data_IF_658493991085
#
_entry.id   IF_658493991085
#
_cell.length_a   1.000
_cell.length_b   1.000
_cell.length_c   1.000
_cell.angle_alpha   90.00
_cell.angle_beta   90.00
_cell.angle_gamma   90.00
#
_symmetry.space_group_name_H-M   'P 1'
#
loop_
_entity.id
_entity.type
_entity.pdbx_description
1 polymer ?
#
# COMPACT_ATOMS: atom_id res chain seq x y z
N UNK A 1 30.45 -3.05 8.68
CA UNK A 1 30.47 -3.80 9.87
C UNK A 1 29.36 -2.65 10.70
N UNK A 2 28.41 -2.64 11.44
CA UNK A 2 27.74 -1.25 12.16
C UNK A 2 26.35 -0.92 11.26
N UNK A 3 26.21 -1.32 9.99
CA UNK A 3 24.62 -1.36 10.29
C UNK A 3 24.42 -2.34 9.60
N UNK A 4 23.07 -3.07 10.59
CA UNK A 4 22.36 -4.31 10.21
C UNK A 4 21.39 -4.17 9.31
N UNK A 5 20.86 -3.04 9.26
CA UNK A 5 19.86 -2.55 8.17
C UNK A 5 20.41 -1.54 7.14
N UNK A 6 19.97 -1.68 5.64
CA UNK A 6 20.38 -0.83 5.06
C UNK A 6 19.26 -0.43 3.71
N UNK A 7 20.16 0.41 3.16
CA UNK A 7 18.86 0.74 1.47
C UNK A 7 17.50 1.14 2.24
N UNK A 8 16.15 1.25 1.23
CA UNK A 8 15.04 1.41 2.02
C UNK A 8 14.24 0.73 3.46
N UNK A 9 14.03 1.05 4.24
CA UNK A 9 13.42 0.44 5.17
C UNK A 9 11.60 0.24 5.51
N UNK A 10 11.22 -0.01 6.16
CA UNK A 10 9.86 -0.38 6.76
C UNK A 10 9.99 -0.03 8.33
N UNK A 11 9.65 1.18 9.34
CA UNK A 11 9.46 1.29 10.58
C UNK A 11 8.47 0.92 10.57
N UNK A 12 7.99 0.28 12.41
CA UNK A 12 7.18 1.01 13.17
C UNK A 12 7.84 0.87 14.28
N UNK A 13 6.58 2.57 15.27
CA UNK A 13 7.00 3.11 15.97
C UNK A 13 5.92 3.50 17.27
N UNK A 14 6.20 3.59 18.34
CA UNK A 14 4.91 4.43 19.17
C UNK A 14 4.15 5.71 18.61
N UNK A 15 3.73 5.89 18.94
CA UNK A 15 2.55 7.33 18.81
C UNK A 15 3.15 8.28 18.98
N UNK A 16 4.18 8.40 20.05
CA UNK A 16 5.10 9.44 20.80
C UNK A 16 6.39 9.00 20.39
N UNK A 17 6.38 8.48 18.85
CA UNK A 17 7.55 8.14 18.19
C UNK A 17 8.78 7.48 18.84
N UNK A 18 8.73 7.01 19.84
CA UNK A 18 9.37 6.13 20.86
C UNK A 18 9.19 4.90 20.57
N UNK A 19 10.61 3.56 20.61
CA UNK A 19 10.52 2.43 20.47
C UNK A 19 10.52 1.97 18.89
N UNK A 20 11.29 3.00 18.61
CA UNK A 20 11.31 2.50 16.84
C UNK A 20 11.81 1.35 16.65
N UNK A 21 11.22 0.58 15.76
CA UNK A 21 11.80 -0.99 15.07
C UNK A 21 12.05 -0.81 14.14
N UNK A 22 12.28 -1.45 12.86
CA UNK A 22 12.54 -1.95 11.85
C UNK A 22 12.15 -3.12 11.45
N UNK A 23 10.94 -3.24 10.79
CA UNK A 23 10.25 -4.64 10.39
C UNK A 23 10.90 -5.51 9.18
N UNK A 24 11.14 -4.29 7.82
CA UNK A 24 11.76 -4.74 6.53
C UNK A 24 13.04 -4.27 6.27
N UNK A 25 13.92 -4.65 5.20
CA UNK A 25 15.03 -3.35 5.27
C UNK A 25 15.64 -4.03 3.55
N UNK A 26 16.29 -2.88 2.98
CA UNK A 26 16.84 -3.36 1.67
C UNK A 26 15.76 -3.27 0.57
N UNK A 27 14.91 -2.48 0.86
CA UNK A 27 14.30 -2.17 -0.30
C UNK A 27 15.04 -0.66 -1.28
N UNK A 28 14.83 -0.59 -2.34
CA UNK A 28 15.12 -0.13 -3.45
C UNK A 28 14.30 2.02 -3.06
N UNK A 29 13.44 1.86 -3.00
CA UNK A 29 12.79 3.26 -3.04
C UNK A 29 11.51 3.20 -2.76
N UNK A 30 10.89 2.53 -1.44
CA UNK A 30 9.50 2.39 -1.10
C UNK A 30 9.05 3.72 -0.32
N UNK A 31 8.15 4.14 -0.70
CA UNK A 31 7.39 5.06 -0.67
C UNK A 31 6.26 5.12 0.56
N UNK A 32 4.92 4.09 0.21
CA UNK A 32 4.18 3.60 1.11
C UNK A 32 4.01 2.20 1.84
N UNK A 33 3.17 2.68 2.58
CA UNK A 33 2.89 1.00 3.20
C UNK A 33 1.47 1.45 3.80
N UNK A 34 0.62 0.18 3.99
CA UNK A 34 -0.59 0.01 4.46
C UNK A 34 -0.88 -1.44 4.93
N UNK A 35 -1.93 -1.11 6.41
CA UNK A 35 -2.02 -2.14 6.79
C UNK A 35 -3.30 -2.51 7.01
N UNK A 36 -3.17 -4.14 7.06
CA UNK A 36 -5.10 -4.61 7.08
C UNK A 36 -5.31 -5.13 8.47
N UNK A 37 -6.39 -5.27 8.08
CA UNK A 37 -7.15 -5.24 9.66
C UNK A 37 -6.49 -6.66 10.68
N UNK A 38 -5.88 -7.30 9.57
CA UNK A 38 -5.31 -8.66 10.27
C UNK A 38 -3.99 -8.46 10.60
N UNK A 39 -3.31 -6.72 10.36
CA UNK A 39 -1.62 -6.73 10.60
C UNK A 39 -0.70 -7.20 9.62
N UNK A 40 -1.43 -7.33 8.44
CA UNK A 40 -0.28 -7.37 6.95
C UNK A 40 0.09 -6.07 6.59
N UNK A 41 1.45 -6.11 6.44
CA UNK A 41 1.60 -4.91 6.21
C UNK A 41 2.05 -5.42 4.29
N UNK A 42 1.57 -3.93 3.57
CA UNK A 42 2.05 -4.40 2.13
C UNK A 42 2.80 -3.06 1.67
N UNK A 43 3.33 -3.38 0.35
CA UNK A 43 4.02 -2.10 0.39
C UNK A 43 4.53 -2.34 -0.76
N UNK A 44 5.13 -1.04 -1.80
CA UNK A 44 5.85 -0.73 -3.34
C UNK A 44 6.59 -0.24 -3.13
N UNK A 45 7.90 -1.01 -4.08
CA UNK A 45 8.78 0.15 -4.02
C UNK A 45 9.26 -0.40 -5.43
N UNK A 46 10.13 0.60 -6.16
CA UNK A 46 10.49 1.49 -7.20
C UNK A 46 11.82 0.82 -7.92
N UNK A 47 11.64 0.76 -9.14
CA UNK A 47 12.93 0.04 -9.77
C UNK A 47 13.79 1.24 -10.25
N UNK A 48 15.40 0.79 -10.87
CA UNK A 48 16.52 1.64 -10.99
C UNK A 48 15.17 1.81 -12.85
N UNK A 49 15.93 2.91 -13.50
CA UNK A 49 15.04 3.54 -14.58
C UNK A 49 15.45 2.81 -16.01
N UNK A 50 13.98 2.17 -16.25
CA UNK A 50 14.73 1.21 -17.33
C UNK A 50 14.41 -0.31 -17.28
N UNK A 51 14.68 -1.19 -15.95
CA UNK A 51 15.14 -2.20 -15.79
C UNK A 51 13.37 -2.75 -15.33
N UNK A 52 12.24 -2.55 -15.46
CA UNK A 52 10.69 -2.61 -15.57
C UNK A 52 10.73 -3.62 -14.48
N UNK A 53 11.33 -3.17 -13.05
CA UNK A 53 11.37 -4.05 -11.96
C UNK A 53 10.40 -3.33 -10.85
N UNK A 54 9.62 -3.09 -11.10
CA UNK A 54 8.79 -2.21 -10.09
C UNK A 54 7.89 -3.24 -9.42
N UNK A 55 7.70 -3.38 -8.28
CA UNK A 55 7.13 -4.72 -7.12
C UNK A 55 6.13 -3.93 -6.18
N UNK A 56 5.31 -5.03 -6.06
CA UNK A 56 4.73 -5.01 -4.34
C UNK A 56 5.16 -6.34 -3.72
N UNK A 57 5.05 -5.69 -2.09
CA UNK A 57 5.46 -6.50 -1.01
C UNK A 57 4.42 -7.00 0.05
N UNK A 58 4.58 -8.23 0.30
CA UNK A 58 3.72 -8.11 1.66
C UNK A 58 5.71 -8.00 2.67
N UNK A 59 5.49 -7.38 3.72
CA UNK A 59 6.55 -6.99 4.93
C UNK A 59 6.25 -8.28 5.97
N UNK A 60 7.50 -9.04 6.41
CA UNK A 60 7.70 -9.88 7.12
C UNK A 60 8.96 -8.81 8.20
N UNK A 61 8.74 -9.23 9.47
CA UNK A 61 9.42 -8.64 10.57
C UNK A 61 10.90 -9.29 9.81
N UNK A 62 11.50 -8.23 9.97
CA UNK A 62 13.25 -8.89 9.77
C UNK A 62 13.35 -8.94 8.05
N UNK A 63 12.44 -9.24 7.32
CA UNK A 63 12.70 -9.30 5.93
C UNK A 63 13.53 -8.29 5.18
N UNK A 64 14.56 -9.12 4.42
CA UNK A 64 15.43 -8.75 3.79
C UNK A 64 14.87 -8.29 1.83
N UNK A 65 14.64 -7.17 1.54
CA UNK A 65 13.74 -7.37 0.09
C UNK A 65 15.02 -7.07 -1.09
N UNK A 66 16.01 -7.44 -0.71
CA UNK A 66 17.09 -7.72 -1.95
C UNK A 66 17.40 -6.79 -2.70
N UNK A 67 17.40 -5.28 -2.41
CA UNK A 67 17.73 -4.62 -3.39
C UNK A 67 19.57 -4.38 -3.76
N UNK A 68 20.04 -4.64 -2.69
CA UNK A 68 21.50 -4.67 -2.65
C UNK A 68 21.66 -6.43 -2.20
N UNK A 69 23.30 -6.97 -2.72
CA UNK A 69 23.29 -8.15 -2.23
C UNK A 69 23.77 -7.78 -0.86
N UNK A 70 23.65 -8.90 0.35
CA UNK A 70 23.35 -8.90 1.80
C UNK A 70 25.20 -9.01 1.93
N UNK A 71 25.93 -9.71 1.44
CA UNK A 71 27.59 -10.01 1.37
C UNK A 71 28.41 -8.86 1.05
N UNK A 72 28.46 -8.28 -0.31
CA UNK A 72 28.85 -7.25 -0.67
C UNK A 72 28.54 -5.61 -0.93
N UNK A 73 27.08 -5.81 -0.34
CA UNK A 73 26.16 -5.00 -1.12
C UNK A 73 26.35 -3.82 -1.93
N UNK A 74 26.82 -4.89 -3.23
CA UNK A 74 26.75 -4.07 -4.62
C UNK A 74 25.13 -4.04 -4.87
N UNK A 75 24.80 -3.59 -6.26
CA UNK A 75 23.35 -3.65 -6.88
C UNK A 75 23.37 -4.92 -7.96
N UNK A 76 22.77 -4.76 -8.69
CA UNK A 76 22.32 -6.00 -9.92
C UNK A 76 22.60 -5.95 -10.88
N UNK A 77 23.36 -5.02 -11.28
CA UNK A 77 24.45 -5.06 -12.25
C UNK A 77 25.79 -5.86 -11.75
N UNK A 78 26.07 -5.69 -11.06
CA UNK A 78 27.50 -6.51 -10.49
C UNK A 78 27.17 -8.16 -10.55
N UNK A 79 27.83 -8.71 -11.66
CA UNK A 79 28.09 -10.47 -12.05
C UNK A 79 28.16 -11.01 -10.45
N UNK A 80 27.37 -12.17 -10.42
CA UNK A 80 27.67 -12.84 -9.44
C UNK A 80 27.11 -14.69 -9.41
N UNK A 81 27.50 -15.42 -8.63
CA UNK A 81 26.72 -16.65 -8.92
C UNK A 81 25.22 -16.70 -8.33
N UNK A 82 24.88 -17.63 -9.33
CA UNK A 82 22.89 -17.99 -9.38
C UNK A 82 22.25 -16.21 -9.80
N UNK A 83 23.03 -15.78 -10.63
CA UNK A 83 22.11 -14.30 -10.75
C UNK A 83 21.03 -14.93 -12.03
N UNK A 84 20.18 -14.33 -11.74
CA UNK A 84 18.56 -14.48 -12.68
C UNK A 84 18.88 -13.82 -14.64
N UNK A 85 19.15 -14.38 -15.31
CA UNK A 85 19.11 -14.47 -16.22
C UNK A 85 17.58 -12.86 -16.63
N UNK A 86 16.69 -12.55 -16.42
CA UNK A 86 15.72 -11.54 -16.60
C UNK A 86 15.95 -10.37 -15.24
N UNK A 87 16.21 -9.30 -15.95
CA UNK A 87 16.79 -8.01 -15.57
C UNK A 87 15.79 -7.38 -14.16
N UNK A 88 14.67 -7.16 -14.38
CA UNK A 88 13.20 -7.24 -13.42
C UNK A 88 13.87 -8.62 -12.40
N UNK A 89 13.79 -9.59 -12.13
CA UNK A 89 14.23 -10.87 -11.24
C UNK A 89 15.31 -10.21 -10.56
N UNK A 90 16.22 -10.36 -11.80
CA UNK A 90 17.63 -9.87 -11.01
C UNK A 90 18.13 -8.61 -10.09
N UNK A 91 17.46 -7.75 -10.56
CA UNK A 91 17.21 -6.75 -10.13
C UNK A 91 17.04 -6.42 -8.19
N UNK A 92 16.08 -7.65 -7.89
CA UNK A 92 15.66 -7.73 -6.64
C UNK A 92 16.35 -8.91 -5.78
N UNK A 93 17.34 -9.46 -6.66
CA UNK A 93 18.24 -10.45 -5.90
C UNK A 93 17.87 -11.67 -5.44
N UNK A 94 16.55 -12.36 -5.87
CA UNK A 94 15.40 -13.04 -5.81
C UNK A 94 16.16 -14.47 -5.79
N UNK A 95 17.37 -14.56 -5.82
CA UNK A 95 17.74 -15.89 -6.11
C UNK A 95 19.02 -16.08 -4.63
N UNK A 96 18.69 -14.56 -4.15
CA UNK A 96 19.51 -14.82 -3.13
C UNK A 96 18.79 -15.65 -1.49
N UNK A 97 20.19 -16.51 -0.82
CA UNK A 97 19.53 -17.15 0.68
C UNK A 97 18.85 -15.89 1.41
N UNK A 98 17.85 -16.08 2.05
CA UNK A 98 17.08 -14.80 2.62
C UNK A 98 16.51 -13.77 2.15
N UNK A 99 16.15 -13.79 0.95
CA UNK A 99 16.05 -12.58 0.34
C UNK A 99 13.91 -12.79 0.40
N UNK A 100 13.53 -11.91 0.57
CA UNK A 100 11.66 -12.39 0.36
C UNK A 100 10.88 -12.37 -1.13
N UNK A 101 10.50 -13.30 -1.15
CA UNK A 101 9.88 -13.04 -2.70
C UNK A 101 9.17 -11.95 -3.04
N UNK A 102 9.21 -10.92 -4.13
CA UNK A 102 8.05 -10.61 -4.60
C UNK A 102 6.81 -11.03 -4.57
N UNK A 103 5.48 -10.20 -4.01
CA UNK A 103 4.13 -10.80 -4.25
C UNK A 103 4.00 -10.73 -5.76
N UNK A 104 4.46 -9.87 -6.22
CA UNK A 104 4.36 -9.43 -8.04
C UNK A 104 5.11 -8.37 -8.25
N UNK A 105 5.88 -8.75 -9.72
CA UNK A 105 6.41 -7.67 -10.45
C UNK A 105 5.18 -6.97 -11.41
N UNK A 106 5.23 -5.53 -11.25
CA UNK A 106 4.08 -4.61 -12.35
C UNK A 106 4.43 -4.05 -13.09
N UNK A 107 5.67 -4.37 -13.82
CA UNK A 107 7.01 -3.51 -14.68
C UNK A 107 7.13 -2.46 -14.76
N UNK A 108 7.57 -1.48 -15.57
CA UNK A 108 7.60 0.22 -15.14
C UNK A 108 6.63 0.83 -14.56
N UNK A 109 7.26 1.49 -14.00
CA UNK A 109 6.27 2.70 -13.22
C UNK A 109 6.77 3.95 -12.66
N UNK A 110 5.52 4.66 -11.64
CA UNK A 110 6.40 5.74 -10.68
C UNK A 110 5.20 5.16 -9.27
N UNK A 111 5.19 3.89 -8.51
CA UNK A 111 4.61 3.45 -8.00
C UNK A 111 3.96 4.73 -6.76
N UNK A 112 3.12 5.38 -6.09
CA UNK A 112 2.87 5.74 -5.16
C UNK A 112 1.96 5.15 -3.96
N UNK A 113 0.95 6.30 -3.85
CA UNK A 113 0.04 5.78 -2.45
C UNK A 113 -0.56 4.32 -2.93
N UNK A 114 -0.91 4.09 -1.33
CA UNK A 114 -1.25 2.05 -1.49
C UNK A 114 -1.83 1.99 -0.37
N UNK A 115 -3.37 1.23 -0.10
CA UNK A 115 -4.05 1.35 0.64
C UNK A 115 -5.07 -0.09 0.63
N UNK A 116 -5.32 -0.20 1.63
CA UNK A 116 -6.42 -1.67 1.62
C UNK A 116 -7.69 -1.76 1.24
N UNK A 117 -8.57 -1.94 0.49
CA UNK A 117 -9.96 -1.76 0.25
C UNK A 117 -11.20 -2.71 1.34
N UNK A 118 -11.56 -2.27 2.85
CA UNK A 118 -12.30 -3.08 3.54
C UNK A 118 -13.48 -3.15 3.41
N UNK A 119 -14.12 -1.75 2.06
CA UNK A 119 -15.31 -1.62 1.76
C UNK A 119 -16.06 -2.97 1.46
N UNK A 120 -17.38 -2.70 1.35
CA UNK A 120 -18.58 -3.47 0.67
C UNK A 120 -18.80 -3.19 -0.47
N UNK A 121 -18.69 -1.67 -0.92
CA UNK A 121 -19.61 -0.63 -2.14
C UNK A 121 -19.10 -1.26 -3.05
N UNK A 122 -17.72 -1.51 -3.63
CA UNK A 122 -17.15 -1.82 -4.90
C UNK A 122 -17.15 -3.66 -5.03
N UNK A 123 -17.22 -3.90 -6.24
CA UNK A 123 -17.06 -5.42 -6.47
C UNK A 123 -16.09 -6.28 -5.51
N UNK A 124 -17.10 -7.41 -5.34
CA UNK A 124 -16.00 -8.31 -4.30
C UNK A 124 -14.53 -8.30 -4.81
N UNK A 125 -14.45 -8.50 -6.00
CA UNK A 125 -12.97 -8.62 -6.77
C UNK A 125 -11.95 -7.10 -5.45
N UNK A 126 -12.31 -6.71 -5.62
CA UNK A 126 -11.59 -5.12 -4.52
C UNK A 126 -11.68 -5.76 -3.35
N UNK A 127 -12.49 -6.46 -2.75
CA UNK A 127 -13.29 -6.23 -1.26
C UNK A 127 -11.63 -7.07 -0.28
N UNK A 128 -11.35 -6.15 0.35
CA UNK A 128 -10.10 -7.08 1.13
C UNK A 128 -8.84 -6.60 0.03
N UNK A 129 -8.72 -6.01 -0.65
CA UNK A 129 -7.48 -6.29 -1.55
C UNK A 129 -6.61 -4.77 -1.65
N UNK A 130 -5.24 -4.76 -1.40
CA UNK A 130 -4.62 -3.63 -2.04
C UNK A 130 -5.46 -2.61 -3.28
N UNK A 131 -5.25 -1.51 -2.89
CA UNK A 131 -5.30 -0.69 -4.13
C UNK A 131 -3.98 -0.07 -3.83
N UNK A 132 -3.42 0.29 -5.16
CA UNK A 132 -2.37 0.44 -5.56
C UNK A 132 -2.31 2.02 -6.55
N UNK A 133 -1.74 2.90 -6.39
CA UNK A 133 -1.77 4.09 -7.34
C UNK A 133 -0.05 4.07 -7.83
N UNK A 134 0.18 3.64 -9.33
CA UNK A 134 1.23 3.69 -10.30
C UNK A 134 0.76 5.23 -11.39
N UNK A 135 1.83 6.25 -11.21
CA UNK A 135 1.75 7.53 -12.01
C UNK A 135 2.40 7.00 -13.63
N UNK A 136 3.30 6.31 -13.34
CA UNK A 136 3.83 5.84 -14.90
C UNK A 136 2.86 5.53 -15.73
N UNK A 137 2.39 4.11 -15.87
CA UNK A 137 1.42 3.92 -16.73
C UNK A 137 -0.33 4.44 -16.70
N UNK A 138 0.00 5.65 -15.58
CA UNK A 138 -1.80 5.96 -15.25
C UNK A 138 -2.58 5.11 -15.17
N UNK A 139 -2.27 4.66 -14.04
CA UNK A 139 -3.66 3.59 -13.58
C UNK A 139 -3.28 3.32 -11.57
N UNK A 140 -4.61 3.18 -11.47
CA UNK A 140 -4.48 2.82 -10.07
C UNK A 140 -4.93 1.12 -9.83
N UNK A 141 -4.77 0.35 -9.70
CA UNK A 141 -4.56 -0.83 -9.81
C UNK A 141 -5.04 -1.98 -8.24
N UNK A 142 -5.74 -3.10 -8.26
CA UNK A 142 -5.76 -3.64 -7.20
C UNK A 142 -4.83 -5.37 -7.46
N UNK A 143 -4.55 -5.90 -6.17
CA UNK A 143 -3.54 -6.81 -6.08
C UNK A 143 -4.64 -8.01 -5.49
N UNK A 144 -6.01 -8.76 -6.23
CA UNK A 144 -6.16 -9.78 -5.28
C UNK A 144 -5.23 -10.76 -4.64
N UNK A 145 -5.07 -11.29 -3.70
CA UNK A 145 -4.06 -12.06 -3.31
C UNK A 145 -4.68 -13.17 -2.80
N UNK A 146 -3.46 -14.71 -2.56
CA UNK A 146 -4.15 -15.44 -2.14
C UNK A 146 -2.24 -16.04 -1.17
N UNK A 147 -2.79 -17.17 0.19
CA UNK A 147 -2.00 -17.09 0.71
C UNK A 147 -1.05 -18.67 -0.30
N UNK A 148 0.25 -18.65 -0.04
CA UNK A 148 0.70 -19.45 -0.64
C UNK A 148 2.58 -19.81 0.58
N UNK A 149 2.35 -21.07 1.12
CA UNK A 149 3.57 -21.26 1.67
C UNK A 149 3.45 -20.37 2.99
N UNK A 150 4.51 -19.54 3.42
CA UNK A 150 4.66 -18.71 4.27
C UNK A 150 3.96 -17.19 4.06
N UNK A 151 3.91 -16.87 2.50
CA UNK A 151 3.77 -15.97 2.09
C UNK A 151 2.27 -15.43 1.31
N UNK A 152 2.69 -15.12 0.19
CA UNK A 152 1.55 -14.46 -0.86
C UNK A 152 1.56 -14.71 -2.38
N UNK A 153 0.57 -15.27 -3.05
CA UNK A 153 0.40 -14.78 -4.57
C UNK A 153 -0.44 -13.87 -4.70
N UNK A 154 -0.30 -13.40 -5.97
CA UNK A 154 -0.88 -12.47 -6.30
C UNK A 154 -1.44 -12.13 -7.62
N UNK A 155 -2.81 -11.48 -7.97
CA UNK A 155 -2.88 -10.80 -9.57
C UNK A 155 -3.26 -9.29 -9.79
N UNK A 156 -2.68 -8.83 -11.17
CA UNK A 156 -3.23 -7.43 -11.04
C UNK A 156 -4.82 -7.44 -11.53
N UNK A 157 -5.55 -6.20 -11.21
CA UNK A 157 -6.18 -5.98 -12.08
C UNK A 157 -6.73 -4.24 -11.26
N UNK A 158 -6.63 -3.89 -13.02
CA UNK A 158 -6.84 -2.01 -13.09
C UNK A 158 -8.42 -2.26 -12.71
N UNK A 159 -8.11 -0.86 -11.56
CA UNK A 159 -9.57 -0.54 -10.78
C UNK A 159 -10.12 0.56 -11.72
N UNK A 160 -8.83 1.49 -12.28
CA UNK A 160 -9.23 2.81 -12.62
C UNK A 160 -8.31 3.12 -13.88
N UNK A 161 -8.11 3.46 -14.78
CA UNK A 161 -7.19 3.79 -16.09
C UNK A 161 -7.90 5.28 -17.04
N UNK A 162 -6.88 6.11 -17.04
CA UNK A 162 -6.79 7.12 -17.85
C UNK A 162 -6.27 7.34 -19.35
N UNK A 163 -7.17 7.87 -20.09
CA UNK A 163 -6.69 8.28 -21.65
C UNK A 163 -5.57 9.57 -21.57
N UNK A 164 -5.94 10.32 -20.24
CA UNK A 164 -5.76 11.61 -19.98
C UNK A 164 -3.86 11.45 -19.80
N UNK A 165 -3.13 12.00 -20.62
CA UNK A 165 -2.01 12.17 -20.87
C UNK A 165 -1.16 12.25 -19.38
N UNK A 166 -1.84 13.71 -18.74
CA UNK A 166 -1.38 14.49 -17.65
C UNK A 166 -2.33 13.46 -16.12
N UNK A 167 -2.82 12.15 -16.47
CA UNK A 167 -3.05 11.97 -14.89
C UNK A 167 -2.04 10.94 -14.78
N UNK A 168 -2.26 11.31 -13.33
CA UNK A 168 -0.79 10.65 -12.41
C UNK A 168 -1.62 10.16 -11.06
N UNK A 169 -2.35 9.39 -10.89
CA UNK A 169 -2.56 9.03 -9.51
C UNK A 169 -1.69 9.00 -8.36
N UNK A 170 -1.53 10.03 -7.16
CA UNK A 170 -0.74 9.90 -6.48
C UNK A 170 -0.90 9.38 -4.92
N UNK A 171 -2.51 9.30 -5.09
CA UNK A 171 -2.57 8.88 -3.65
C UNK A 171 -4.05 8.01 -3.65
N UNK A 172 -4.43 6.90 -2.96
CA UNK A 172 -6.07 6.23 -3.00
C UNK A 172 -6.20 5.97 -1.26
N UNK A 173 -7.72 6.46 -0.92
CA UNK A 173 -8.36 5.90 0.42
C UNK A 173 -9.68 5.40 -0.06
N UNK A 174 -10.27 5.14 1.13
CA UNK A 174 -11.19 4.35 1.29
C UNK A 174 -12.28 5.80 2.36
N UNK A 175 -13.31 5.84 1.82
CA UNK A 175 -14.33 7.05 2.29
C UNK A 175 -15.06 6.02 3.22
N UNK A 176 -15.70 6.77 4.06
CA UNK A 176 -16.79 6.30 5.06
C UNK A 176 -17.80 5.00 4.69
N UNK A 177 -17.84 5.77 3.31
CA UNK A 177 -19.14 5.16 2.72
C UNK A 177 -18.87 4.20 1.90
N UNK A 178 -17.19 3.43 1.96
CA UNK A 178 -17.23 2.50 0.96
C UNK A 178 -16.46 2.90 -0.37
N UNK A 179 -16.60 4.49 -0.49
CA UNK A 179 -16.10 5.04 -1.90
C UNK A 179 -14.25 5.07 -2.10
N UNK A 180 -14.21 5.09 -2.78
CA UNK A 180 -12.72 5.39 -2.88
C UNK A 180 -12.27 6.66 -3.70
N UNK A 181 -11.52 7.69 -3.07
CA UNK A 181 -10.78 8.75 -3.65
C UNK A 181 -9.90 8.52 -3.99
N UNK A 182 -9.23 8.90 -5.40
CA UNK A 182 -7.77 8.88 -6.08
C UNK A 182 -7.23 10.56 -6.06
N UNK A 183 -6.34 10.67 -5.52
CA UNK A 183 -5.71 12.03 -5.98
C UNK A 183 -4.78 12.20 -7.21
N UNK A 184 -5.18 12.94 -8.20
CA UNK A 184 -4.19 12.84 -9.46
C UNK A 184 -3.45 14.19 -9.43
N UNK A 185 -2.23 13.95 -9.14
CA UNK A 185 -1.04 14.76 -9.36
C UNK A 185 -1.23 16.03 -10.74
N UNK A 186 -2.01 15.37 -11.66
CA UNK A 186 -2.03 16.21 -13.35
C UNK A 186 -0.83 16.24 -13.78
N UNK A 187 0.32 16.02 -14.34
CA UNK A 187 1.50 15.84 -14.62
C UNK A 187 1.98 15.15 -16.09
N UNK A 188 2.39 16.53 -16.92
CA UNK A 188 2.78 16.11 -18.33
C UNK A 188 3.95 14.41 -18.36
N UNK A 189 4.53 14.54 -16.84
CA UNK A 189 5.87 13.59 -16.88
C UNK A 189 5.62 12.97 -15.48
N UNK A 190 6.78 11.87 -15.46
CA UNK A 190 7.17 11.23 -14.35
C UNK A 190 8.26 11.03 -14.05
N UNK A 191 8.82 11.14 -12.50
CA UNK A 191 10.40 11.67 -12.76
C UNK A 191 10.81 12.61 -12.08
N UNK A 192 12.13 12.56 -11.18
CA UNK A 192 12.55 13.98 -10.64
C UNK A 192 13.22 14.82 -12.11
N UNK A 193 13.31 14.20 -13.30
CA UNK A 193 14.36 14.48 -14.40
C UNK A 193 13.40 15.41 -15.14
N UNK A 194 12.62 15.71 -15.45
CA UNK A 194 11.63 16.47 -16.57
C UNK A 194 10.21 16.54 -15.41
N UNK A 195 10.10 18.05 -15.17
CA UNK A 195 9.12 18.81 -14.49
C UNK A 195 8.82 19.49 -15.54
N UNK A 196 7.12 19.96 -15.48
CA UNK A 196 6.29 20.74 -16.31
C UNK A 196 5.63 21.96 -15.62
N UNK A 197 6.60 22.33 -14.38
CA UNK A 197 5.84 23.33 -14.19
C UNK A 197 6.32 24.89 -14.60
N UNK A 198 6.41 25.00 -15.63
CA UNK A 198 6.78 25.89 -16.63
C UNK A 198 5.43 25.99 -17.30
N UNK A 199 4.75 25.12 -17.42
CA UNK A 199 3.39 25.35 -17.82
C UNK A 199 1.90 25.00 -16.89
N UNK A 200 2.57 26.20 -16.17
CA UNK A 200 1.51 26.65 -14.58
C UNK A 200 -0.25 26.58 -15.15
N UNK A 201 -0.71 26.93 -16.26
CA UNK A 201 -1.98 27.29 -16.68
C UNK A 201 -2.79 25.91 -16.90
N UNK A 202 -1.72 24.75 -16.95
CA UNK A 202 -2.16 23.42 -17.24
C UNK A 202 -2.09 22.52 -16.06
N UNK A 203 -1.64 22.81 -14.81
CA UNK A 203 -0.93 21.74 -13.64
C UNK A 203 -2.36 22.62 -12.62
N UNK A 204 -3.46 21.08 -13.00
CA UNK A 204 -4.59 21.34 -12.44
C UNK A 204 -4.67 19.82 -11.42
N UNK A 205 -4.58 20.20 -10.34
CA UNK A 205 -4.92 18.52 -9.35
C UNK A 205 -6.27 18.12 -9.33
N UNK A 206 -6.85 16.84 -9.50
CA UNK A 206 -8.01 16.11 -9.06
C UNK A 206 -8.03 15.47 -8.46
N UNK A 207 -9.19 15.52 -7.64
CA UNK A 207 -9.25 14.28 -6.87
C UNK A 207 -10.98 13.07 -7.73
N UNK A 208 -10.36 12.15 -8.07
CA UNK A 208 -11.65 11.84 -8.50
C UNK A 208 -12.32 10.65 -7.11
N UNK A 209 -13.58 10.30 -7.51
CA UNK A 209 -14.30 9.42 -6.08
C UNK A 209 -15.40 8.50 -7.29
N UNK A 210 -14.50 7.02 -6.59
CA UNK A 210 -14.92 6.11 -7.36
C UNK A 210 -16.07 5.41 -6.85
N UNK A 211 -17.63 5.20 -7.02
CA UNK A 211 -18.30 4.65 -6.66
C UNK A 211 -19.30 3.63 -7.94
N UNK A 212 -20.18 2.34 -7.71
CA UNK A 212 -20.84 2.23 -8.48
C UNK A 212 -21.40 2.67 -9.33
N UNK A 213 -22.08 2.60 -10.48
CA UNK A 213 -22.81 3.24 -11.25
C UNK A 213 -24.60 3.60 -10.60
N UNK A 214 -24.56 5.07 -10.44
CA UNK A 214 -26.05 5.14 -9.60
C UNK A 214 -25.51 5.31 -7.96
N UNK A 215 -24.56 5.11 -7.54
CA UNK A 215 -24.51 4.89 -6.31
C UNK A 215 -23.48 6.13 -5.55
N UNK A 216 -24.13 7.20 -5.61
CA UNK A 216 -23.43 8.85 -6.22
C UNK A 216 -23.49 9.92 -5.01
N UNK A 217 -24.45 9.10 -4.28
CA UNK A 217 -25.28 10.37 -2.96
C UNK A 217 -24.13 10.76 -1.80
N UNK A 218 -23.94 11.40 -1.34
CA UNK A 218 -22.56 11.80 -1.18
C UNK A 218 -23.10 11.57 0.54
N UNK A 219 -21.96 10.84 1.20
CA UNK A 219 -22.28 10.80 2.70
C UNK A 219 -22.21 11.51 3.80
N UNK A 220 -22.78 11.55 4.53
CA UNK A 220 -23.59 12.32 5.62
C UNK A 220 -22.54 12.19 6.54
N UNK A 221 -21.52 12.79 7.62
CA UNK A 221 -20.79 12.37 8.96
C UNK A 221 -21.67 12.74 10.10
N UNK A 222 -22.35 11.68 10.82
CA UNK A 222 -23.22 11.90 11.88
C UNK A 222 -21.82 12.54 12.93
N UNK A 223 -22.64 13.65 13.56
CA UNK A 223 -21.30 14.01 14.67
C UNK A 223 -21.45 13.49 16.06
N UNK A 224 -22.24 11.98 16.10
CA UNK A 224 -22.30 11.45 17.42
C UNK A 224 -22.15 9.83 16.79
N UNK A 225 -21.38 9.52 16.52
CA UNK A 225 -21.21 7.90 16.15
C UNK A 225 -20.44 7.26 17.18
N UNK A 226 -21.08 6.21 17.42
CA UNK A 226 -20.66 5.31 18.45
C UNK A 226 -19.08 4.17 18.34
N UNK A 227 -18.48 3.89 19.04
CA UNK A 227 -17.37 3.49 18.28
C UNK A 227 -17.02 2.48 18.11
N UNK A 228 -18.49 1.26 18.37
CA UNK A 228 -18.49 -0.21 17.71
C UNK A 228 -18.69 0.47 16.38
N UNK A 229 -19.75 1.29 15.68
CA UNK A 229 -20.35 1.60 14.11
C UNK A 229 -18.60 2.00 13.75
N UNK A 230 -18.04 2.69 14.24
CA UNK A 230 -16.68 3.00 13.53
C UNK A 230 -15.53 2.31 13.48
N UNK A 231 -15.71 1.57 14.62
CA UNK A 231 -14.35 0.38 14.64
C UNK A 231 -14.84 -0.70 12.94
N UNK A 232 -16.18 -0.63 12.64
CA UNK A 232 -17.00 -1.25 11.10
C UNK A 232 -16.35 -0.54 10.30
N UNK A 233 -16.45 1.10 10.07
CA UNK A 233 -15.98 1.41 8.82
C UNK A 233 -14.92 1.01 8.17
N UNK A 234 -15.02 1.32 6.96
CA UNK A 234 -14.14 0.95 5.88
C UNK A 234 -12.77 2.02 5.97
N UNK A 235 -12.95 2.93 6.62
CA UNK A 235 -12.55 4.28 6.61
C UNK A 235 -11.25 3.97 7.89
N UNK A 236 -10.36 4.07 7.35
CA UNK A 236 -8.92 4.01 8.23
C UNK A 236 -9.03 4.92 9.55
N UNK A 237 -9.32 6.00 8.93
CA UNK A 237 -9.04 7.14 10.15
C UNK A 237 -10.14 7.05 11.05
N UNK A 238 -11.37 6.79 10.52
CA UNK A 238 -12.76 6.34 11.36
C UNK A 238 -12.11 5.84 12.15
N UNK A 239 -11.75 4.26 12.65
CA UNK A 239 -11.44 3.20 13.28
C UNK A 239 -10.44 3.81 14.07
N UNK A 240 -9.31 4.29 13.90
CA UNK A 240 -8.84 4.73 14.71
C UNK A 240 -9.13 5.87 15.50
N UNK A 241 -10.35 6.99 15.25
CA UNK A 241 -10.52 7.66 15.93
C UNK A 241 -11.79 6.97 17.40
N UNK A 242 -12.37 5.71 16.70
CA UNK A 242 -13.08 4.87 17.48
C UNK A 242 -12.04 4.00 18.37
N UNK A 243 -10.91 3.44 18.05
CA UNK A 243 -9.97 3.25 19.11
C UNK A 243 -9.35 4.14 19.93
N UNK A 244 -8.83 5.29 19.73
CA UNK A 244 -8.94 6.53 20.92
C UNK A 244 -10.17 6.19 21.95
N UNK A 245 -11.26 6.81 21.48
CA UNK A 245 -12.27 6.62 22.33
C UNK A 245 -12.69 5.35 22.94
N UNK A 246 -12.13 4.07 22.75
CA UNK A 246 -12.29 3.33 23.54
C UNK A 246 -11.36 3.36 24.83
N UNK A 247 -10.10 2.95 24.12
CA UNK A 247 -9.31 3.75 25.25
C UNK A 247 -9.44 4.65 26.18
N UNK A 248 -10.06 5.72 26.39
CA UNK A 248 -10.32 6.47 27.05
C UNK A 248 -11.19 5.90 28.03
N UNK A 249 -12.32 5.13 27.76
CA UNK A 249 -13.11 4.20 28.49
C UNK A 249 -12.61 3.50 29.05
N UNK A 250 -11.97 2.87 28.55
CA UNK A 250 -10.93 1.63 29.16
C UNK A 250 -11.64 0.46 29.46
N UNK A 251 -11.71 -0.07 31.00
CA UNK A 251 -12.81 -1.15 31.26
C UNK A 251 -13.70 -1.10 30.56
N UNK A 252 -14.41 0.22 31.01
CA UNK A 252 -15.90 0.09 30.69
C UNK A 252 -16.45 -0.61 28.79
N UNK A 253 -15.12 -0.53 28.52
CA UNK A 253 -15.22 -0.62 26.61
C UNK A 253 -15.96 -2.42 26.26
N UNK A 254 -15.55 -3.25 27.48
CA UNK A 254 -15.56 -4.22 27.51
C UNK A 254 -16.57 -5.04 26.65
N UNK A 255 -18.07 -4.67 27.23
CA UNK A 255 -19.41 -5.13 26.55
C UNK A 255 -19.52 -4.47 25.12
N UNK A 256 -19.18 -3.68 24.62
CA UNK A 256 -18.91 -3.12 22.93
C UNK A 256 -17.93 -4.07 22.37
N UNK A 257 -16.63 -4.41 23.30
CA UNK A 257 -15.94 -5.04 22.35
C UNK A 257 -16.25 -6.68 22.07
N UNK A 258 -16.90 -7.50 23.51
CA UNK A 258 -17.77 -8.30 23.17
C UNK A 258 -18.36 -8.65 21.87
N UNK A 259 -19.68 -7.51 21.86
CA UNK A 259 -20.20 -7.65 20.75
C UNK A 259 -19.73 -7.94 19.09
N UNK A 260 -18.67 -6.70 19.32
CA UNK A 260 -18.08 -6.69 18.24
C UNK A 260 -17.06 -8.10 17.78
N UNK A 261 -16.70 -8.46 18.99
CA UNK A 261 -15.89 -10.29 18.77
C UNK A 261 -17.18 -11.44 18.53
N UNK A 262 -18.23 -10.87 18.42
CA UNK A 262 -18.89 -12.02 17.93
C UNK A 262 -19.44 -12.30 16.95
N UNK A 263 -18.99 -10.44 15.97
CA UNK A 263 -19.34 -10.45 14.40
C UNK A 263 -19.13 -11.67 13.34
N UNK A 264 -19.64 -11.70 12.82
CA UNK A 264 -19.22 -12.95 11.36
C UNK A 264 -18.31 -12.23 10.83
N UNK A 265 -17.84 -11.36 11.04
CA UNK A 265 -17.12 -10.90 9.92
C UNK A 265 -15.50 -10.22 10.65
N UNK A 266 -14.66 -11.04 9.78
CA UNK A 266 -12.99 -11.58 10.85
C UNK A 266 -12.69 -10.55 10.72
N UNK A 267 -12.61 -9.22 9.93
CA UNK A 267 -12.18 -8.38 10.50
C UNK A 267 -12.66 -7.51 10.98
N UNK A 268 -13.78 -7.00 11.43
CA UNK A 268 -14.09 -6.64 12.53
C UNK A 268 -13.73 -7.11 14.25
N UNK A 269 -13.76 -8.89 14.08
CA UNK A 269 -13.32 -9.22 14.92
C UNK A 269 -11.52 -9.28 15.30
N UNK A 270 -10.93 -8.70 14.07
CA UNK A 270 -9.24 -8.56 14.08
C UNK A 270 -9.10 -6.97 14.63
N UNK A 271 -10.03 -6.21 14.32
CA UNK A 271 -10.11 -5.04 14.66
C UNK A 271 -10.29 -4.46 16.48
#
# INVERSE_FOLDING_TARGET
RGKPYRQGLVFRCNLDMSGVETLGFNFRNNYEVTVDSFGTIWQSDNDDDGNKGVRINYVMEFGNYGYTDELTGRGWRTQRTNQEKDVPSRHWHQNDPGVIPNLIQTGQGSPTGIAVYEGKLLPSVFQGQMMHCDAGPRVVRAYPVKRSGAGYTGKTVNMLTSKDPWYRPSDVCTAPDGSVFVADWHDGHVGGHHMTDHKKGQMTGRIYRLTPKGKSKAYKIAKNRAASSMLSSPNMSERYVAWQQLHKVGAKAEDTLLELWKSDDQRIRAR
#
